data_IF_889462811966
#
_entry.id   IF_889462811966
#
_cell.length_a   1.000
_cell.length_b   1.000
_cell.length_c   1.000
_cell.angle_alpha   90.00
_cell.angle_beta   90.00
_cell.angle_gamma   90.00
#
_symmetry.space_group_name_H-M   'P 1'
#
loop_
_entity.id
_entity.type
_entity.pdbx_description
1 polymer ?
#
# COMPACT_ATOMS: atom_id res chain seq x y z
N UNK A 1 -8.46 14.04 9.70
CA UNK A 1 -9.36 14.56 8.84
C UNK A 1 -8.94 14.31 6.94
N UNK A 2 -9.44 13.56 6.46
CA UNK A 2 -9.20 13.52 4.73
C UNK A 2 -9.45 15.05 4.09
N UNK A 3 -8.43 15.22 3.44
CA UNK A 3 -9.69 16.13 1.68
C UNK A 3 -10.64 15.58 1.59
N UNK A 4 -11.13 16.48 0.76
CA UNK A 4 -12.36 16.30 0.08
C UNK A 4 -11.85 15.50 -1.32
N UNK A 5 -13.09 14.94 -1.92
CA UNK A 5 -12.54 14.00 -3.15
C UNK A 5 -11.72 14.55 -4.07
N UNK A 6 -12.20 15.88 -4.53
CA UNK A 6 -11.37 16.38 -5.51
C UNK A 6 -10.17 16.96 -4.94
N UNK A 7 -9.98 17.55 -3.86
CA UNK A 7 -8.43 17.51 -3.09
C UNK A 7 -7.70 16.20 -3.46
N UNK A 8 -7.99 14.83 -2.93
CA UNK A 8 -7.40 14.16 -3.33
C UNK A 8 -6.76 13.45 -4.68
N UNK A 9 -8.01 13.50 -5.54
CA UNK A 9 -8.10 13.46 -7.04
C UNK A 9 -6.71 14.65 -7.84
N UNK A 10 -6.72 15.41 -7.34
CA UNK A 10 -5.45 16.58 -7.27
C UNK A 10 -4.30 16.15 -6.93
N UNK A 11 -4.04 15.61 -5.87
CA UNK A 11 -3.35 15.66 -4.92
C UNK A 11 -2.53 14.17 -6.06
N UNK A 12 -3.09 13.03 -6.23
CA UNK A 12 -3.08 11.88 -6.82
C UNK A 12 -2.60 12.30 -8.09
N UNK A 13 -3.03 13.37 -9.01
CA UNK A 13 -2.72 13.48 -10.25
C UNK A 13 -1.00 13.56 -10.37
N UNK A 14 -0.94 14.14 -9.13
CA UNK A 14 0.60 14.43 -9.33
C UNK A 14 1.94 13.18 -9.62
N UNK A 15 1.09 12.04 -9.18
CA UNK A 15 1.71 10.76 -9.49
C UNK A 15 1.78 10.47 -11.23
N UNK A 16 1.13 10.95 -11.61
CA UNK A 16 1.57 10.83 -13.51
C UNK A 16 2.10 11.58 -13.79
N UNK A 17 3.23 12.73 -13.46
CA UNK A 17 3.74 13.48 -13.93
C UNK A 17 5.73 13.09 -13.44
N UNK A 18 6.22 14.33 -14.14
CA UNK A 18 7.44 13.96 -14.53
C UNK A 18 7.90 14.48 -12.60
N UNK A 19 7.19 15.34 -11.79
CA UNK A 19 7.51 15.76 -10.66
C UNK A 19 6.43 15.38 -9.50
N UNK A 20 6.48 14.17 -8.96
CA UNK A 20 5.61 13.61 -7.42
C UNK A 20 5.89 14.33 -6.60
N UNK A 21 6.86 15.31 -6.42
CA UNK A 21 6.77 16.37 -5.01
C UNK A 21 5.92 16.73 -4.33
N UNK A 22 4.76 17.19 -4.94
CA UNK A 22 3.64 17.60 -4.98
C UNK A 22 2.75 16.40 -4.07
N UNK A 23 2.86 15.39 -4.22
CA UNK A 23 2.03 14.24 -3.55
C UNK A 23 2.81 13.77 -2.26
N UNK A 24 4.40 13.35 -2.59
CA UNK A 24 4.91 13.16 -1.47
C UNK A 24 5.29 13.93 -0.41
N UNK A 25 5.16 15.45 -0.40
CA UNK A 25 4.98 16.96 0.26
C UNK A 25 3.60 16.46 1.50
N UNK A 26 2.86 15.87 0.97
CA UNK A 26 1.64 15.46 1.79
C UNK A 26 1.87 13.92 2.48
N UNK A 27 3.03 13.26 2.55
CA UNK A 27 3.13 12.15 3.24
C UNK A 27 3.98 12.34 4.03
N UNK A 28 3.36 11.42 5.51
CA UNK A 28 4.01 12.09 6.92
C UNK A 28 5.33 11.09 6.67
N UNK A 29 6.76 11.76 6.67
CA UNK A 29 8.19 11.03 7.06
C UNK A 29 8.15 9.25 7.59
N UNK A 30 7.14 9.31 8.94
CA UNK A 30 6.79 8.01 9.65
C UNK A 30 5.67 7.58 8.64
N UNK A 31 5.05 7.62 7.79
CA UNK A 31 4.10 6.71 7.03
C UNK A 31 4.26 5.68 7.30
N UNK A 32 3.28 5.27 7.56
CA UNK A 32 2.92 3.23 8.13
C UNK A 32 2.98 2.98 6.13
N UNK A 33 3.22 2.23 5.06
CA UNK A 33 2.94 2.19 3.77
C UNK A 33 3.11 0.40 3.60
N UNK A 34 2.01 -0.33 3.58
CA UNK A 34 1.78 -1.48 3.51
C UNK A 34 1.96 -1.54 1.82
N UNK A 35 2.98 -2.48 1.42
CA UNK A 35 2.78 -2.86 0.47
C UNK A 35 2.02 -4.41 -0.10
N UNK A 36 0.55 -4.63 -0.18
CA UNK A 36 -0.66 -5.67 -0.24
C UNK A 36 -0.05 -7.17 -1.52
N UNK A 37 0.60 -8.16 -0.68
CA UNK A 37 0.73 -9.48 -2.31
C UNK A 37 1.55 -10.32 -1.72
N UNK A 38 1.44 -11.59 -2.09
CA UNK A 38 1.83 -12.79 -1.73
C UNK A 38 3.45 -13.48 -3.03
N UNK A 39 3.49 -12.22 -3.78
CA UNK A 39 4.75 -12.74 -4.95
C UNK A 39 5.65 -12.50 -4.36
N UNK A 40 6.76 -13.53 -4.58
CA UNK A 40 7.65 -13.77 -3.93
C UNK A 40 9.05 -12.48 -4.03
N UNK A 41 8.73 -11.64 -5.28
CA UNK A 41 9.55 -10.73 -5.52
C UNK A 41 8.83 -9.54 -4.77
N UNK A 42 7.15 -9.36 -4.76
CA UNK A 42 6.77 -8.45 -4.11
C UNK A 42 7.31 -8.62 -2.89
N UNK A 43 6.98 -9.83 -2.04
CA UNK A 43 8.08 -9.66 -0.91
C UNK A 43 9.33 -9.10 -0.58
N UNK A 44 10.41 -9.14 -1.62
CA UNK A 44 11.56 -9.16 -1.67
C UNK A 44 11.88 -7.60 -2.25
N UNK A 45 11.45 -6.98 -2.93
CA UNK A 45 11.26 -5.32 -3.78
C UNK A 45 10.66 -4.40 -2.59
N UNK A 46 9.50 -5.61 -1.90
CA UNK A 46 8.92 -5.03 -0.74
C UNK A 46 9.42 -5.15 0.34
N UNK A 47 10.48 -6.08 1.04
CA UNK A 47 10.97 -6.50 2.10
C UNK A 47 11.39 -5.90 3.42
N UNK A 48 11.80 -4.16 2.97
CA UNK A 48 12.20 -3.68 3.94
C UNK A 48 11.37 -3.05 4.65
N UNK A 49 10.00 -3.15 4.26
CA UNK A 49 8.86 -2.78 5.25
C UNK A 49 7.98 -3.58 6.22
N UNK A 50 8.44 -4.79 5.63
CA UNK A 50 7.74 -6.03 6.51
C UNK A 50 7.95 -5.93 8.06
N UNK A 51 9.20 -5.35 8.18
CA UNK A 51 9.72 -5.22 9.33
C UNK A 51 8.75 -4.49 10.94
N UNK A 52 8.00 -3.70 10.36
CA UNK A 52 6.77 -2.56 11.00
C UNK A 52 5.58 -2.93 11.15
N UNK A 53 5.03 -4.21 10.61
CA UNK A 53 3.74 -3.66 10.81
C UNK A 53 3.51 -5.40 10.96
N UNK A 54 3.96 -6.32 12.41
CA UNK A 54 3.48 -7.19 13.20
C UNK A 54 2.90 -6.38 15.00
N UNK A 55 2.76 -5.45 15.10
CA UNK A 55 1.79 -4.54 16.01
C UNK A 55 0.86 -3.85 15.72
N UNK A 56 -0.50 -3.84 16.38
CA UNK A 56 -1.40 -3.10 16.64
C UNK A 56 -2.58 -3.41 15.28
N UNK A 57 -3.20 -4.74 16.11
CA UNK A 57 -4.26 -5.36 15.83
C UNK A 57 -5.03 -5.38 17.29
N UNK A 58 -5.55 -3.53 17.49
CA UNK A 58 -6.42 -3.69 18.68
C UNK A 58 -7.96 -3.86 17.98
N UNK A 59 -8.56 -4.88 19.17
CA UNK A 59 -9.87 -5.27 18.67
C UNK A 59 -10.37 -4.13 18.82
N UNK A 60 -10.93 -3.50 18.36
CA UNK A 60 -12.75 -2.39 18.65
C UNK A 60 -13.60 -2.16 17.86
N UNK A 61 -14.71 -2.61 18.75
CA UNK A 61 -16.01 -3.28 18.25
C UNK A 61 -16.61 -2.12 16.59
N UNK A 62 -17.16 -3.06 15.91
CA UNK A 62 -18.05 -2.08 14.74
C UNK A 62 -18.93 -3.32 15.13
N UNK A 63 -20.28 -2.78 14.87
CA UNK A 63 -21.42 -3.46 15.18
C UNK A 63 -22.21 -3.71 13.96
N UNK A 64 -21.58 -4.85 13.62
CA UNK A 64 -22.14 -5.48 11.90
C UNK A 64 -22.06 -6.98 12.15
N UNK A 65 -21.97 -7.95 12.88
CA UNK A 65 -22.05 -9.26 12.65
C UNK A 65 -23.13 -9.46 12.38
N UNK A 66 -23.31 -9.84 11.13
CA UNK A 66 -24.92 -10.45 10.27
C UNK A 66 -24.50 -11.95 10.62
N UNK A 67 -25.63 -12.46 11.56
CA UNK A 67 -25.97 -13.85 12.13
C UNK A 67 -25.54 -14.91 10.58
N UNK A 68 -24.84 -15.30 10.28
CA UNK A 68 -24.86 -16.78 9.35
C UNK A 68 -25.28 -17.73 10.43
N UNK A 69 -26.60 -18.31 10.41
CA UNK A 69 -26.59 -19.92 10.90
C UNK A 69 -26.64 -20.81 9.69
N UNK A 70 -25.85 -21.65 9.51
CA UNK A 70 -26.06 -23.05 9.19
C UNK A 70 -25.40 -23.98 9.99
N UNK A 71 -26.27 -24.68 10.67
CA UNK A 71 -26.27 -26.20 11.04
C UNK A 71 -25.06 -27.02 11.18
N UNK A 72 -24.75 -27.44 12.46
CA UNK A 72 -24.40 -28.95 12.87
C UNK A 72 -22.62 -28.85 13.01
N UNK A 73 -22.32 -28.95 14.47
CA UNK A 73 -21.49 -29.80 15.03
C UNK A 73 -20.22 -28.71 15.82
N UNK A 74 -20.50 -28.98 16.62
CA UNK A 74 -19.09 -28.15 18.27
C UNK A 74 -17.91 -29.08 18.04
N UNK A 75 -16.73 -28.68 17.32
CA UNK A 75 -15.81 -28.91 18.03
C UNK A 75 -15.02 -27.78 18.57
N UNK A 76 -14.72 -27.41 19.80
CA UNK A 76 -13.62 -26.34 20.47
C UNK A 76 -12.62 -26.92 20.31
N UNK A 77 -11.86 -26.58 18.97
CA UNK A 77 -10.15 -26.54 18.81
C UNK A 77 -9.53 -24.93 20.04
N UNK A 78 -9.36 -25.18 21.40
CA UNK A 78 -8.87 -24.24 21.83
C UNK A 78 -6.85 -24.39 20.93
N UNK A 79 -6.98 -23.27 20.53
CA UNK A 79 -5.45 -22.72 20.20
C UNK A 79 -4.54 -22.02 20.90
N UNK A 80 -3.66 -22.00 21.98
CA UNK A 80 -2.93 -21.21 22.56
C UNK A 80 -2.21 -20.28 22.00
N UNK A 81 -2.89 -19.05 21.62
CA UNK A 81 -2.09 -17.94 21.19
C UNK A 81 -1.11 -17.17 21.82
N UNK A 82 -0.77 -17.17 23.11
CA UNK A 82 -0.30 -16.40 23.77
C UNK A 82 1.32 -16.69 24.16
N UNK A 83 1.81 -17.26 23.03
CA UNK A 83 3.17 -17.96 23.57
C UNK A 83 4.19 -17.20 22.28
N UNK A 84 4.29 -16.24 21.20
CA UNK A 84 5.10 -15.70 20.29
C UNK A 84 5.31 -14.42 20.35
N UNK A 85 5.40 -13.91 21.08
CA UNK A 85 5.73 -12.46 21.47
C UNK A 85 6.95 -12.32 22.37
N UNK A 86 7.89 -12.63 21.79
CA UNK A 86 9.74 -11.83 22.20
C UNK A 86 9.73 -10.64 21.37
N UNK A 87 9.34 -9.44 21.99
CA UNK A 87 10.20 -8.58 21.60
C UNK A 87 11.37 -8.62 20.62
N UNK A 88 12.00 -8.18 19.74
CA UNK A 88 12.95 -7.94 19.67
C UNK A 88 13.05 -6.69 18.58
N UNK A 89 13.41 -5.38 18.71
CA UNK A 89 14.02 -4.18 18.45
C UNK A 89 14.49 -4.71 17.08
N UNK A 90 14.14 -4.68 15.81
CA UNK A 90 15.28 -5.46 14.78
C UNK A 90 15.48 -3.29 14.37
N UNK A 91 16.36 -3.21 14.28
CA UNK A 91 17.62 -1.71 13.52
C UNK A 91 16.47 -0.93 13.23
N UNK A 92 16.04 0.02 13.83
CA UNK A 92 15.72 1.21 12.66
C UNK A 92 16.59 1.48 11.53
N UNK A 93 15.90 1.50 10.46
CA UNK A 93 16.16 2.41 8.95
C UNK A 93 16.74 3.76 9.38
N UNK A 94 17.68 4.06 9.22
CA UNK A 94 18.63 5.35 9.10
C UNK A 94 17.48 6.44 8.39
N UNK A 95 16.97 6.06 7.49
CA UNK A 95 16.12 6.82 6.59
C UNK A 95 14.82 6.49 7.31
N UNK A 96 13.98 7.82 7.27
CA UNK A 96 12.63 8.17 6.93
C UNK A 96 11.47 7.25 6.87
N UNK A 97 10.80 6.42 7.06
CA UNK A 97 9.84 5.45 6.29
C UNK A 97 10.10 5.40 4.72
N UNK A 98 9.37 6.63 4.81
CA UNK A 98 9.02 7.15 3.24
C UNK A 98 10.06 7.02 2.05
N UNK A 99 11.39 7.42 2.33
CA UNK A 99 12.52 7.43 1.51
C UNK A 99 13.19 6.10 1.16
N UNK A 100 12.82 5.09 2.68
CA UNK A 100 13.72 3.84 2.29
C UNK A 100 13.04 2.85 1.33
N UNK A 101 10.99 3.57 1.16
CA UNK A 101 10.44 2.80 0.23
C UNK A 101 10.44 3.76 -1.30
N UNK A 102 10.47 4.83 -1.58
CA UNK A 102 11.19 5.44 -2.80
C UNK A 102 12.19 4.96 -3.20
N UNK A 103 13.35 4.47 -2.49
CA UNK A 103 14.34 3.58 -3.25
C UNK A 103 14.02 2.04 -3.44
N UNK A 104 13.23 1.49 -2.66
CA UNK A 104 13.42 0.28 -3.22
C UNK A 104 12.20 -0.11 -3.88
N UNK A 105 10.82 0.72 -3.73
CA UNK A 105 9.71 0.62 -4.70
C UNK A 105 10.13 1.08 -6.05
N UNK A 106 10.91 2.93 -6.60
CA UNK A 106 10.98 3.42 -7.85
C UNK A 106 12.13 2.19 -8.16
N UNK A 107 13.54 1.65 -7.29
CA UNK A 107 14.49 1.01 -7.74
C UNK A 107 14.26 -0.69 -8.37
N UNK A 108 13.18 -1.30 -8.50
CA UNK A 108 12.62 -2.00 -9.00
C UNK A 108 12.32 -1.68 -10.38
N UNK A 109 10.91 -0.89 -10.09
CA UNK A 109 10.22 -0.38 -11.18
C UNK A 109 11.22 0.40 -12.33
N UNK A 110 12.12 0.86 -12.35
CA UNK A 110 13.12 1.77 -13.20
C UNK A 110 14.29 0.79 -13.41
N UNK A 111 14.15 -0.16 -13.07
CA UNK A 111 14.82 -1.38 -14.20
C UNK A 111 14.24 -1.99 -14.93
N UNK A 112 12.80 -2.36 -15.03
CA UNK A 112 12.27 -3.02 -15.59
C UNK A 112 11.24 -2.25 -16.72
N UNK A 113 11.03 -1.09 -16.32
CA UNK A 113 10.14 -0.26 -17.26
C UNK A 113 11.00 0.50 -18.17
N UNK A 114 10.70 0.73 -19.17
CA UNK A 114 11.30 1.22 -20.58
C UNK A 114 10.98 2.93 -20.49
N UNK A 115 10.14 3.33 -19.75
CA UNK A 115 9.83 4.87 -19.63
C UNK A 115 9.26 5.05 -17.53
N UNK A 116 9.68 6.05 -17.02
CA UNK A 116 9.18 5.95 -15.93
C UNK A 116 7.96 5.91 -15.59
N UNK A 117 7.32 5.10 -14.36
CA UNK A 117 6.04 4.97 -14.18
C UNK A 117 5.19 6.19 -13.85
N UNK A 118 4.03 6.46 -14.60
CA UNK A 118 3.09 7.18 -14.92
C UNK A 118 1.87 6.91 -14.33
N UNK A 119 1.45 7.63 -13.24
CA UNK A 119 0.37 6.81 -12.46
C UNK A 119 -1.21 7.89 -12.79
N UNK A 120 -2.21 7.05 -13.24
CA UNK A 120 -3.52 8.32 -13.67
C UNK A 120 -4.69 7.77 -12.79
N UNK A 121 -4.77 8.96 -11.74
CA UNK A 121 -6.08 8.24 -11.23
C UNK A 121 -7.27 7.76 -12.20
N UNK A 122 -8.46 6.48 -11.68
CA UNK A 122 -9.16 6.05 -11.92
C UNK A 122 -10.74 7.00 -11.24
N UNK A 123 -10.48 6.48 -10.09
CA UNK A 123 -11.27 7.00 -9.39
C UNK A 123 -11.16 7.16 -7.68
N UNK A 124 -11.64 8.18 -7.31
CA UNK A 124 -11.70 8.59 -5.96
C UNK A 124 -13.22 7.71 -4.72
N UNK A 125 -13.10 7.31 -3.77
CA UNK A 125 -14.08 6.65 -2.91
C UNK A 125 -14.04 7.14 -1.10
N UNK A 126 -14.71 7.66 -0.93
CA UNK A 126 -14.15 8.50 1.03
C UNK A 126 -13.75 9.81 0.32
N UNK A 127 -13.12 10.36 1.52
CA UNK A 127 -12.36 11.52 2.15
C UNK A 127 -13.56 12.37 2.15
N UNK A 128 -12.96 13.56 2.74
CA UNK A 128 -14.33 14.63 2.77
C UNK A 128 -13.87 14.87 4.51
N UNK A 129 -14.41 15.87 5.58
CA UNK A 129 -13.60 16.21 6.36
C UNK A 129 -14.34 15.99 7.60
N UNK A 130 -15.36 15.11 7.31
CA UNK A 130 -16.13 13.66 8.03
C UNK A 130 -15.33 12.50 8.53
N UNK A 131 -14.46 11.93 7.28
CA UNK A 131 -13.81 10.69 7.35
C UNK A 131 -11.97 10.68 7.48
N UNK A 132 -11.45 10.21 7.84
CA UNK A 132 -10.02 9.69 8.12
C UNK A 132 -9.41 8.86 6.63
N UNK A 133 -10.37 8.72 5.92
CA UNK A 133 -10.18 7.47 4.91
C UNK A 133 -10.26 7.86 3.79
N UNK A 134 -9.41 7.16 2.53
CA UNK A 134 -10.13 7.68 1.22
C UNK A 134 -9.57 6.06 0.34
N UNK A 135 -9.87 5.72 -0.61
CA UNK A 135 -9.96 4.59 -1.11
C UNK A 135 -9.14 5.78 -2.97
N UNK A 136 -8.64 5.21 -3.16
CA UNK A 136 -7.80 5.65 -4.39
C UNK A 136 -7.66 4.58 -5.87
N UNK A 137 -8.41 4.66 -6.59
CA UNK A 137 -8.07 3.38 -8.01
C UNK A 137 -7.39 3.99 -8.86
N UNK A 138 -6.34 3.57 -9.12
CA UNK A 138 -5.10 3.88 -10.16
C UNK A 138 -5.07 3.23 -11.18
N UNK A 139 -4.44 3.39 -12.28
CA UNK A 139 -4.08 2.90 -13.37
C UNK A 139 -2.55 3.26 -13.60
N UNK A 140 -1.59 2.23 -14.27
CA UNK A 140 -0.55 2.71 -14.92
C UNK A 140 -0.41 1.65 -16.00
N UNK A 141 -0.67 2.08 -17.03
CA UNK A 141 -0.39 1.42 -19.07
C UNK A 141 1.23 1.49 -19.38
N UNK A 142 2.06 0.97 -18.97
CA UNK A 142 3.58 0.87 -19.26
C UNK A 142 4.20 0.14 -19.76
N UNK A 143 4.83 -0.06 -20.51
CA UNK A 143 5.55 -0.96 -21.34
C UNK A 143 7.05 -1.43 -20.66
N UNK A 144 7.45 -3.12 -20.32
CA UNK A 144 9.19 -3.28 -19.66
C UNK A 144 10.10 -2.91 -20.88
N UNK A 145 11.10 -2.75 -20.42
CA UNK A 145 12.41 -2.48 -21.19
C UNK A 145 12.53 -3.74 -22.67
N UNK A 146 11.81 -4.84 -22.14
CA UNK A 146 11.98 -6.04 -22.88
C UNK A 146 10.77 -5.94 -24.18
N UNK A 147 9.67 -4.74 -23.79
CA UNK A 147 8.33 -4.82 -24.88
C UNK A 147 7.09 -5.71 -24.46
N UNK A 148 7.16 -6.63 -23.14
CA UNK A 148 6.25 -6.70 -22.00
C UNK A 148 5.20 -5.55 -21.97
N UNK A 149 4.06 -6.09 -22.30
CA UNK A 149 2.73 -4.77 -21.46
C UNK A 149 2.87 -4.89 -20.14
N UNK A 150 2.73 -3.91 -19.57
CA UNK A 150 2.78 -3.86 -17.86
C UNK A 150 1.89 -3.04 -17.65
N UNK A 151 0.32 -3.44 -17.91
CA UNK A 151 -1.05 -2.85 -17.66
C UNK A 151 -1.60 -2.56 -15.81
N UNK A 152 -0.58 -2.60 -15.40
CA UNK A 152 -0.70 -2.03 -13.81
C UNK A 152 -2.18 -1.64 -13.26
N UNK A 153 -2.45 -1.99 -12.17
CA UNK A 153 -4.09 -1.67 -11.52
C UNK A 153 -3.69 -1.74 -9.79
N UNK A 154 -4.41 -0.44 -9.09
CA UNK A 154 -3.54 -0.12 -8.09
C UNK A 154 -4.91 -0.13 -7.42
N UNK A 155 -5.45 -0.72 -5.95
CA UNK A 155 -5.84 0.20 -5.01
C UNK A 155 -5.19 0.84 -3.64
N UNK A 156 -5.60 1.91 -3.58
CA UNK A 156 -4.28 2.47 -2.57
C UNK A 156 -5.81 2.95 -1.37
N UNK A 157 -5.79 2.24 -0.43
CA UNK A 157 -6.49 3.07 0.96
C UNK A 157 -5.60 3.75 2.00
N UNK A 158 -6.09 5.01 2.28
CA UNK A 158 -4.92 5.96 2.63
C UNK A 158 -5.90 6.72 3.62
N UNK A 159 -5.09 6.79 5.04
CA UNK A 159 -5.79 7.13 5.98
C UNK A 159 -4.73 8.31 5.69
N UNK A 160 -5.58 9.66 6.81
CA UNK A 160 -5.12 10.81 6.82
C UNK A 160 -5.07 11.69 8.32
N UNK A 161 -4.21 12.06 8.57
CA UNK A 161 -4.46 13.15 10.13
C UNK A 161 -4.91 14.03 10.08
N UNK A 162 -4.95 14.89 11.24
CA UNK A 162 -6.21 16.23 11.05
C UNK A 162 -5.20 17.67 10.43
N UNK A 163 -4.28 17.30 9.50
CA UNK A 163 -3.96 18.18 8.97
C UNK A 163 -4.09 17.87 7.24
N UNK A 164 -4.59 16.42 7.24
CA UNK A 164 -4.78 16.29 5.73
C UNK A 164 -3.12 15.55 5.00
N UNK A 165 -2.79 15.45 6.21
CA UNK A 165 -1.13 14.37 5.70
C UNK A 165 -1.60 13.25 5.68
N UNK A 166 -0.99 12.42 4.16
CA UNK A 166 -1.26 10.97 4.68
C UNK A 166 0.06 10.36 5.80
N UNK A 167 -0.72 9.34 6.48
CA UNK A 167 -0.12 8.98 7.45
C UNK A 167 0.05 7.46 7.49
N UNK A 168 -0.80 6.89 6.69
CA UNK A 168 -1.06 5.41 6.02
C UNK A 168 -1.70 4.80 4.95
N UNK A 169 -1.06 4.06 4.39
CA UNK A 169 -1.41 3.74 3.34
C UNK A 169 -1.27 2.38 2.87
N UNK A 170 -2.02 1.49 2.76
CA UNK A 170 -2.76 0.00 2.24
C UNK A 170 -2.09 0.10 0.89
N UNK A 171 -1.65 -0.37 -0.30
CA UNK A 171 -1.38 -0.21 -1.38
C UNK A 171 -1.74 -1.67 -2.06
N UNK A 172 -2.59 -1.85 -2.46
CA UNK A 172 -2.97 -2.85 -3.50
C UNK A 172 -2.77 -3.09 -4.83
N UNK A 173 -2.25 -4.07 -5.50
CA UNK A 173 -1.50 -4.17 -7.25
C UNK A 173 -1.54 -5.87 -7.97
N UNK A 174 -1.50 -5.56 -8.96
CA UNK A 174 -1.27 -7.06 -9.56
C UNK A 174 -0.26 -7.41 -8.91
N UNK A 175 0.42 -8.60 -8.23
CA UNK A 175 1.13 -9.14 -7.97
C UNK A 175 1.89 -9.95 -8.74
N UNK A 176 1.36 -10.38 -9.25
CA UNK A 176 1.49 -11.60 -10.54
C UNK A 176 2.40 -11.10 -11.71
N UNK A 177 1.28 -9.96 -12.02
CA UNK A 177 2.01 -8.98 -12.93
C UNK A 177 3.84 -8.35 -12.67
N UNK A 178 3.63 -8.15 -11.49
CA UNK A 178 5.17 -7.78 -11.14
C UNK A 178 6.03 -8.53 -10.86
N UNK A 179 5.45 -10.32 -10.63
CA UNK A 179 6.35 -11.19 -10.70
C UNK A 179 6.98 -11.32 -11.93
N UNK A 180 5.51 -11.47 -13.35
CA UNK A 180 6.09 -11.88 -14.29
C UNK A 180 7.29 -10.52 -15.13
N UNK A 181 6.85 -9.62 -14.78
CA UNK A 181 7.38 -8.93 -15.41
C UNK A 181 9.11 -8.53 -15.08
N UNK A 182 9.45 -8.37 -13.35
CA UNK A 182 10.81 -8.91 -12.92
C UNK A 182 11.34 -10.24 -13.84
N UNK A 183 10.78 -10.95 -13.55
CA UNK A 183 11.16 -12.31 -13.93
C UNK A 183 11.79 -12.34 -16.06
N UNK A 184 11.20 -11.83 -16.72
CA UNK A 184 11.07 -11.35 -17.84
C UNK A 184 12.02 -10.35 -18.18
N UNK A 185 12.43 -9.78 -17.16
CA UNK A 185 13.51 -8.68 -17.10
C UNK A 185 14.83 -8.63 -16.40
N UNK A 186 15.49 -9.83 -16.50
CA UNK A 186 16.59 -9.84 -15.42
C UNK A 186 17.62 -8.88 -15.47
#
# INVERSE_FOLDING_TARGET
MAPTKTEIETLCSHLGTADASPFFDRVSPDVVWDVMGTGETARKSFAPMLTYSLLLIVPGDHPAAGHFTSLGSSFLLSFPWERVVRHRQLNKSPFPAIEAWKQGALGTVNRILREPLALKVVNVVGGGRDQDWALVELEANAVCKNGMPYPQRYAWVMRFDERGVIVQVRAYLDSALVQKAVESNP
#
